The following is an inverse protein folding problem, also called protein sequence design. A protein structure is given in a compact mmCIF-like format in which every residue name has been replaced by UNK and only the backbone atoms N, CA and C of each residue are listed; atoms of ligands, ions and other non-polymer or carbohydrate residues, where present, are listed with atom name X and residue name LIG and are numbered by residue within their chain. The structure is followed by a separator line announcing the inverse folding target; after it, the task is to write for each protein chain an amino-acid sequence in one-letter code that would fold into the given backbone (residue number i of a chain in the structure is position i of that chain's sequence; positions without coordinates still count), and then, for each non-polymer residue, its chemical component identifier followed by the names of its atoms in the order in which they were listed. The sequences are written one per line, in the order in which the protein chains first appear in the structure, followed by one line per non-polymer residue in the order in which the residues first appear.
data_IF_215257735937
#
_entry.id   IF_215257735937
#
_cell.length_a   1.000
_cell.length_b   1.000
_cell.length_c   1.000
_cell.angle_alpha   90.00
_cell.angle_beta   90.00
_cell.angle_gamma   90.00
#
_symmetry.space_group_name_H-M   'P 1'
#
loop_
_entity.id
_entity.type
_entity.pdbx_description
1 polymer ?
#
# COMPACT_ATOMS: atom_id res chain seq x y z
N UNK A 1 22.61 -54.06 12.86
CA UNK A 1 21.45 -54.01 12.13
C UNK A 1 20.96 -52.64 13.03
N UNK A 2 22.20 -51.18 13.31
CA UNK A 2 21.47 -50.26 14.48
C UNK A 2 21.31 -49.07 13.85
N UNK A 3 21.70 -48.71 12.38
CA UNK A 3 21.75 -47.60 12.03
C UNK A 3 20.81 -47.19 10.54
N UNK A 4 19.94 -48.15 10.58
CA UNK A 4 18.58 -48.06 9.55
C UNK A 4 17.49 -47.27 10.41
N UNK A 5 17.24 -47.56 11.91
CA UNK A 5 16.56 -47.13 12.66
C UNK A 5 16.57 -45.33 13.38
N UNK A 6 17.50 -45.06 13.07
CA UNK A 6 18.08 -43.56 13.50
C UNK A 6 17.45 -42.88 12.26
N UNK A 7 17.70 -43.10 11.12
CA UNK A 7 17.46 -42.47 9.57
C UNK A 7 16.38 -42.15 9.74
N UNK A 8 15.19 -43.25 10.23
CA UNK A 8 13.47 -43.56 9.64
C UNK A 8 13.18 -42.45 10.59
N UNK A 9 13.41 -41.99 12.02
CA UNK A 9 13.12 -41.38 12.75
C UNK A 9 13.20 -40.00 12.68
N UNK A 10 14.38 -39.34 12.18
CA UNK A 10 14.78 -38.52 11.68
C UNK A 10 14.10 -37.71 10.87
N UNK A 11 14.01 -38.49 9.51
CA UNK A 11 13.67 -38.26 8.66
C UNK A 11 11.45 -37.71 9.10
N UNK A 12 11.27 -38.80 9.68
CA UNK A 12 9.66 -38.81 10.26
C UNK A 12 9.24 -37.42 10.67
N UNK A 13 10.61 -37.16 11.61
CA UNK A 13 10.39 -35.60 12.40
C UNK A 13 10.54 -34.04 11.79
N UNK A 14 11.26 -34.11 10.23
CA UNK A 14 11.50 -33.42 9.81
C UNK A 14 10.14 -33.42 8.48
N UNK A 15 9.83 -34.17 8.00
CA UNK A 15 8.68 -34.03 7.46
C UNK A 15 7.51 -33.87 8.08
N UNK A 16 7.76 -34.00 9.80
CA UNK A 16 6.22 -33.99 9.97
C UNK A 16 6.28 -32.17 10.62
N UNK A 17 7.71 -31.77 10.93
CA UNK A 17 8.03 -30.35 10.91
C UNK A 17 7.75 -29.63 9.73
N UNK A 18 8.29 -29.48 8.65
CA UNK A 18 8.31 -29.36 7.24
C UNK A 18 6.60 -29.31 6.94
N UNK A 19 5.86 -30.47 7.48
CA UNK A 19 4.10 -30.15 7.29
C UNK A 19 3.60 -29.33 8.11
N UNK A 20 3.87 -28.82 8.60
CA UNK A 20 3.04 -27.95 10.51
C UNK A 20 4.04 -26.39 9.65
N UNK A 21 4.76 -26.75 8.88
CA UNK A 21 5.16 -25.51 8.20
C UNK A 21 4.61 -24.50 7.21
N UNK A 22 3.52 -25.33 6.18
CA UNK A 22 3.51 -24.95 5.11
C UNK A 22 1.21 -24.26 4.97
N UNK A 23 0.70 -23.91 6.57
CA UNK A 23 -0.69 -23.94 6.08
C UNK A 23 -0.46 -22.40 6.76
N UNK A 24 -0.50 -21.48 5.46
CA UNK A 24 -0.11 -20.15 5.59
C UNK A 24 -1.37 -19.36 5.15
N UNK A 25 -1.49 -18.60 6.03
CA UNK A 25 -2.81 -16.94 5.46
C UNK A 25 -1.84 -16.50 5.33
N UNK A 26 -1.94 -15.40 4.20
CA UNK A 26 -1.20 -14.17 3.88
C UNK A 26 -2.55 -12.82 3.56
N UNK A 27 -2.30 -11.78 4.40
CA UNK A 27 -3.39 -11.04 4.43
C UNK A 27 -2.19 -9.81 4.25
N UNK A 28 -2.72 -8.57 2.57
CA UNK A 28 -2.38 -7.71 2.28
C UNK A 28 -3.51 -6.66 2.48
N UNK A 29 -3.16 -5.59 3.25
CA UNK A 29 -4.50 -4.27 2.97
C UNK A 29 -3.70 -3.11 2.54
N UNK A 30 -3.91 -2.67 1.02
CA UNK A 30 -3.79 -2.37 0.40
C UNK A 30 -4.60 -0.45 0.52
N UNK A 31 -3.92 0.54 0.65
CA UNK A 31 -4.27 2.00 0.75
C UNK A 31 -4.01 2.48 -0.35
N UNK A 32 -4.81 2.65 -1.46
CA UNK A 32 -4.35 3.32 -2.52
C UNK A 32 -4.73 5.19 -2.46
N UNK A 33 -4.14 6.12 -2.29
CA UNK A 33 -5.13 7.31 -2.11
C UNK A 33 -4.39 8.22 -3.89
N UNK A 34 -5.64 8.81 -4.18
CA UNK A 34 -5.66 9.43 -5.53
C UNK A 34 -5.00 11.03 -4.78
N UNK A 35 -4.38 11.88 -5.96
CA UNK A 35 -3.87 13.53 -5.43
C UNK A 35 -5.33 14.56 -4.88
N UNK A 36 -6.58 13.86 -4.89
CA UNK A 36 -7.54 14.27 -4.17
C UNK A 36 -7.72 14.21 -3.10
N UNK A 37 -7.31 12.84 -2.19
CA UNK A 37 -7.55 12.42 -1.31
C UNK A 37 -8.70 11.38 -1.84
N UNK A 38 -9.56 11.12 -2.33
CA UNK A 38 -10.10 10.23 -2.63
C UNK A 38 -9.37 9.01 -2.96
N UNK A 39 -10.23 7.57 -2.81
CA UNK A 39 -8.51 6.19 -3.05
C UNK A 39 -9.79 5.23 -2.57
N UNK A 40 -9.26 4.09 -2.48
CA UNK A 40 -9.30 3.02 -2.17
C UNK A 40 -8.99 2.38 -1.04
N UNK A 41 -9.32 1.24 -0.24
CA UNK A 41 -8.66 0.11 1.22
C UNK A 41 -9.12 -0.96 0.43
N UNK A 42 -7.89 -1.65 0.01
CA UNK A 42 -8.23 -3.43 -0.19
C UNK A 42 -7.73 -4.19 0.35
N UNK A 43 -8.18 -5.17 1.19
CA UNK A 43 -8.12 -6.35 1.95
C UNK A 43 -7.80 -7.66 0.94
N UNK A 44 -6.59 -8.08 0.86
CA UNK A 44 -6.43 -9.14 0.02
C UNK A 44 -6.36 -10.43 1.28
N UNK A 45 -7.07 -11.18 0.88
CA UNK A 45 -6.58 -12.59 2.26
C UNK A 45 -6.44 -13.96 1.04
N UNK A 46 -5.33 -14.80 1.57
CA UNK A 46 -4.82 -16.07 0.39
C UNK A 46 -4.72 -17.03 1.36
N UNK A 47 -5.16 -17.93 1.63
CA UNK A 47 -5.04 -18.83 2.24
C UNK A 47 -4.28 -20.32 1.70
N UNK A 48 -3.08 -21.03 1.67
CA UNK A 48 -2.66 -21.96 1.04
C UNK A 48 -3.36 -23.34 0.82
N UNK A 49 -2.75 -24.00 -0.17
CA UNK A 49 -3.62 -25.29 -0.78
C UNK A 49 -3.83 -26.47 0.55
N UNK A 50 -3.10 -26.13 1.34
CA UNK A 50 -2.61 -26.87 2.62
C UNK A 50 -3.90 -26.41 4.03
N UNK A 51 -4.35 -25.77 3.84
CA UNK A 51 -5.76 -24.93 4.99
C UNK A 51 -6.76 -25.87 4.02
N UNK A 52 -6.91 -25.47 2.49
CA UNK A 52 -7.62 -26.10 1.84
C UNK A 52 -8.17 -27.48 2.03
N UNK A 53 -7.24 -28.12 1.97
CA UNK A 53 -7.06 -29.86 2.26
C UNK A 53 -7.99 -29.94 3.71
N UNK A 54 -7.26 -29.82 4.59
CA UNK A 54 -8.40 -29.48 6.09
C UNK A 54 -9.48 -28.60 6.16
N UNK A 55 -10.05 -28.24 5.47
CA UNK A 55 -11.17 -27.24 5.57
C UNK A 55 -11.90 -27.02 3.92
N UNK A 56 -11.99 -27.96 3.03
CA UNK A 56 -12.71 -28.46 1.46
C UNK A 56 -13.91 -27.42 1.23
N UNK A 57 -14.56 -27.05 2.44
CA UNK A 57 -15.76 -26.25 2.34
C UNK A 57 -15.37 -24.61 2.96
N UNK A 58 -14.26 -24.40 2.95
CA UNK A 58 -14.13 -23.19 3.46
C UNK A 58 -14.44 -21.82 2.86
N UNK A 59 -14.27 -22.04 1.38
CA UNK A 59 -15.21 -21.34 0.25
C UNK A 59 -16.72 -20.75 0.91
N UNK A 60 -17.55 -22.13 0.76
CA UNK A 60 -19.08 -22.04 1.05
C UNK A 60 -19.37 -21.30 2.52
N UNK A 61 -18.27 -21.88 3.81
CA UNK A 61 -18.42 -21.07 4.98
C UNK A 61 -18.45 -19.86 5.23
N UNK A 62 -17.58 -19.20 4.46
CA UNK A 62 -17.40 -17.41 4.31
C UNK A 62 -18.76 -16.98 4.52
N UNK A 63 -18.88 -15.95 5.35
CA UNK A 63 -19.88 -15.08 5.20
C UNK A 63 -19.37 -13.65 5.42
N UNK A 64 -20.15 -12.86 4.25
CA UNK A 64 -19.64 -11.35 3.97
C UNK A 64 -20.75 -10.23 3.84
N UNK A 65 -22.20 -10.78 4.11
CA UNK A 65 -23.51 -9.70 4.73
C UNK A 65 -23.01 -8.51 5.24
N UNK A 66 -22.37 -9.04 6.68
CA UNK A 66 -22.19 -7.99 7.11
C UNK A 66 -21.30 -6.66 6.04
N UNK A 67 -19.89 -7.25 5.71
CA UNK A 67 -18.50 -6.15 5.07
C UNK A 67 -19.27 -6.34 3.83
N UNK A 68 -20.53 -6.22 2.70
CA UNK A 68 -21.37 -5.85 2.15
C UNK A 68 -22.46 -4.33 2.80
N UNK A 69 -23.05 -4.92 4.10
CA UNK A 69 -24.27 -3.93 4.54
C UNK A 69 -22.91 -2.81 4.83
N UNK A 70 -21.92 -3.04 5.31
CA UNK A 70 -20.58 -1.67 5.48
C UNK A 70 -20.25 -1.31 4.41
N UNK A 71 -20.74 -1.65 3.29
CA UNK A 71 -20.77 -1.06 1.78
C UNK A 71 -19.47 -1.56 1.08
N UNK A 72 -17.80 -2.63 2.05
CA UNK A 72 -17.56 -3.66 0.98
C UNK A 72 -17.80 -3.92 0.01
N UNK A 73 -17.24 -3.71 -1.35
CA UNK A 73 -17.55 -4.69 -2.39
C UNK A 73 -16.81 -5.76 -2.11
N UNK A 74 -17.33 -7.24 -2.45
CA UNK A 74 -16.48 -8.22 -2.04
C UNK A 74 -16.15 -9.18 -3.14
N UNK A 75 -15.19 -9.92 -3.53
CA UNK A 75 -14.60 -10.45 -4.52
C UNK A 75 -15.47 -11.98 -4.12
N UNK A 76 -16.36 -13.07 -5.10
CA UNK A 76 -16.45 -14.37 -4.73
C UNK A 76 -15.03 -14.90 -4.23
N UNK A 77 -14.69 -15.80 -3.38
CA UNK A 77 -13.56 -16.85 -2.89
C UNK A 77 -13.29 -17.60 -4.65
N UNK A 78 -12.26 -17.66 -4.64
CA UNK A 78 -11.44 -18.05 -6.04
C UNK A 78 -10.36 -19.15 -5.50
N UNK A 79 -10.04 -19.95 -6.17
CA UNK A 79 -9.23 -20.56 -6.47
C UNK A 79 -8.05 -20.01 -6.65
N UNK A 80 -6.83 -19.75 -6.12
CA UNK A 80 -4.97 -19.42 -6.35
C UNK A 80 -4.39 -20.94 -7.18
N UNK A 81 -3.72 -20.09 -8.29
CA UNK A 81 -2.85 -21.09 -8.77
C UNK A 81 -2.40 -22.60 -8.49
N UNK A 82 -2.10 -22.45 -7.24
CA UNK A 82 -1.36 -23.40 -6.70
C UNK A 82 -2.09 -23.91 -5.60
N UNK A 83 -3.74 -24.04 -6.01
CA UNK A 83 -4.85 -24.61 -5.51
C UNK A 83 -5.00 -24.10 -4.03
N UNK A 84 -4.74 -22.81 -3.17
CA UNK A 84 -5.44 -21.97 -2.28
C UNK A 84 -6.67 -21.70 -2.20
N UNK A 85 -6.89 -20.78 -1.76
CA UNK A 85 -8.28 -19.82 -2.20
C UNK A 85 -7.78 -18.52 -1.67
N UNK A 86 -8.06 -17.45 -2.33
CA UNK A 86 -8.29 -16.12 -1.89
C UNK A 86 -9.23 -15.47 -2.51
N UNK A 87 -9.42 -13.96 -1.45
CA UNK A 87 -10.82 -13.24 -1.22
C UNK A 87 -9.99 -12.05 -1.23
N UNK A 88 -11.06 -11.10 -2.01
CA UNK A 88 -10.89 -9.86 -1.88
C UNK A 88 -11.80 -9.37 -1.54
N UNK A 89 -11.58 -8.04 -0.98
CA UNK A 89 -12.68 -7.19 -0.35
C UNK A 89 -12.02 -5.48 -0.05
N UNK A 90 -12.89 -4.61 -1.08
CA UNK A 90 -12.48 -2.96 -1.52
C UNK A 90 -13.45 -2.11 -1.05
N UNK A 91 -12.97 -1.30 -0.45
CA UNK A 91 -14.04 -0.13 0.25
C UNK A 91 -13.42 1.39 -0.43
N UNK A 92 -14.11 2.19 -1.41
CA UNK A 92 -13.44 3.56 -1.74
C UNK A 92 -13.98 4.48 -0.40
N UNK A 93 -13.03 5.59 -0.34
CA UNK A 93 -13.42 6.57 0.24
C UNK A 93 -13.30 8.14 -0.22
N UNK A 94 -13.77 8.81 -0.09
CA UNK A 94 -14.36 10.20 -0.88
C UNK A 94 -12.88 11.25 -0.35
N UNK A 95 -12.39 11.20 0.63
CA UNK A 95 -11.14 12.23 1.49
C UNK A 95 -10.27 11.25 2.29
N UNK A 96 -9.15 12.14 2.63
CA UNK A 96 -7.71 11.57 3.09
C UNK A 96 -8.31 10.82 4.69
N UNK A 97 -9.66 12.11 5.37
CA UNK A 97 -10.33 11.61 6.33
C UNK A 97 -10.85 10.71 6.73
N UNK A 98 -11.68 10.06 5.59
CA UNK A 98 -12.15 8.85 6.06
C UNK A 98 -11.24 7.58 5.70
N UNK A 99 -10.08 7.54 5.36
CA UNK A 99 -9.36 6.26 5.19
C UNK A 99 -9.02 6.01 6.29
N UNK A 100 -8.31 6.96 7.25
CA UNK A 100 -7.98 6.74 8.68
C UNK A 100 -9.47 6.16 9.15
N UNK A 101 -10.72 6.33 9.52
CA UNK A 101 -11.93 6.02 9.78
C UNK A 101 -12.21 4.36 9.35
N UNK A 102 -12.26 4.29 7.92
CA UNK A 102 -12.28 3.05 7.35
C UNK A 102 -11.14 2.04 8.25
N UNK A 103 -9.73 2.02 7.94
CA UNK A 103 -8.76 1.06 8.82
C UNK A 103 -9.20 1.03 10.06
N UNK A 104 -9.93 2.30 10.91
CA UNK A 104 -10.06 1.67 12.45
C UNK A 104 -11.24 0.91 12.13
N UNK A 105 -12.62 0.95 11.09
CA UNK A 105 -13.07 0.08 11.19
C UNK A 105 -12.94 -1.43 10.61
N UNK A 106 -11.77 -1.62 10.03
CA UNK A 106 -11.43 -2.70 9.58
C UNK A 106 -11.02 -3.53 10.53
N UNK A 107 -10.32 -2.75 11.21
CA UNK A 107 -9.34 -3.48 12.90
C UNK A 107 -10.78 -4.01 13.72
N UNK A 108 -11.60 -2.96 14.24
CA UNK A 108 -12.24 -2.68 15.25
C UNK A 108 -11.15 -2.77 16.43
N UNK A 109 -11.95 -3.14 17.61
CA UNK A 109 -10.98 -3.40 18.82
C UNK A 109 -9.81 -3.87 19.17
N UNK A 110 -9.28 -5.10 18.77
CA UNK A 110 -8.52 -5.68 18.55
C UNK A 110 -7.32 -5.63 17.73
N UNK A 111 -7.89 -5.43 15.79
CA UNK A 111 -7.20 -6.06 15.24
C UNK A 111 -5.91 -4.67 14.85
N UNK A 112 -4.94 -4.62 13.79
CA UNK A 112 -3.86 -4.37 13.90
C UNK A 112 -3.64 -2.72 13.90
N UNK A 113 -4.93 -1.82 12.93
CA UNK A 113 -4.88 -0.67 12.68
C UNK A 113 -5.45 0.28 13.91
N UNK A 114 -4.32 0.69 14.72
CA UNK A 114 -4.27 1.58 15.94
C UNK A 114 -4.24 3.15 15.41
N UNK A 115 -5.00 3.99 16.05
CA UNK A 115 -4.88 5.49 15.86
C UNK A 115 -4.42 6.06 14.51
N UNK A 116 -4.90 5.25 13.47
CA UNK A 116 -4.76 5.38 12.26
C UNK A 116 -5.51 7.00 11.31
N UNK A 117 -4.13 7.80 11.01
CA UNK A 117 -4.97 8.81 10.22
C UNK A 117 -4.10 9.47 9.07
N UNK A 118 -5.22 9.49 7.84
CA UNK A 118 -4.16 10.51 6.35
C UNK A 118 -4.69 11.71 6.69
N UNK A 119 -3.94 12.48 6.16
CA UNK A 119 -4.24 14.06 6.38
C UNK A 119 -4.04 14.43 4.97
N UNK A 120 -4.65 15.48 4.24
CA UNK A 120 -4.01 15.67 3.00
C UNK A 120 -4.27 17.57 3.54
N UNK A 121 -3.31 18.68 2.47
CA UNK A 121 -3.12 19.69 3.04
C UNK A 121 -2.25 20.47 1.28
N UNK A 122 -3.06 21.71 1.21
CA UNK A 122 -2.35 22.56 0.06
C UNK A 122 -3.33 22.03 -1.19
N UNK A 123 -3.08 22.30 -2.03
CA UNK A 123 -3.65 23.00 -3.24
C UNK A 123 -3.12 20.84 -4.28
N UNK A 124 -4.04 20.72 -5.51
CA UNK A 124 -4.04 19.40 -6.31
C UNK A 124 -2.83 19.33 -6.92
N UNK A 125 -2.18 20.60 -7.64
CA UNK A 125 -1.27 20.65 -7.88
C UNK A 125 0.40 21.23 -6.71
N UNK A 126 0.23 21.24 -5.51
CA UNK A 126 0.97 21.39 -4.21
C UNK A 126 0.31 20.93 -3.09
N UNK A 127 0.43 19.69 -3.27
CA UNK A 127 0.00 19.14 -1.86
C UNK A 127 0.54 18.07 -1.39
N UNK A 128 0.96 17.98 0.17
CA UNK A 128 1.09 16.95 0.77
C UNK A 128 0.19 16.84 1.91
N UNK A 129 0.40 15.09 1.85
CA UNK A 129 0.08 13.88 2.38
C UNK A 129 1.35 13.06 3.64
N UNK A 130 0.06 12.93 4.56
CA UNK A 130 0.79 12.31 6.08
C UNK A 130 -0.40 11.56 6.33
N UNK A 131 0.48 9.93 6.78
CA UNK A 131 -0.22 8.87 7.07
C UNK A 131 0.56 8.99 8.71
N UNK A 132 -0.44 8.69 9.32
CA UNK A 132 0.62 8.63 10.99
C UNK A 132 -0.57 7.50 11.49
N UNK A 133 0.02 6.44 12.08
CA UNK A 133 -0.70 5.62 12.94
C UNK A 133 0.20 4.28 13.76
N UNK A 134 -0.29 3.23 14.27
CA UNK A 134 0.79 2.37 14.67
C UNK A 134 0.26 0.69 14.20
N UNK A 135 0.54 0.43 13.79
CA UNK A 135 0.25 -1.39 13.53
C UNK A 135 0.67 -2.15 14.77
N UNK A 136 -0.36 -2.64 15.37
CA UNK A 136 -0.05 -3.52 16.67
C UNK A 136 -1.26 -4.64 16.59
N UNK A 137 -0.83 -6.11 17.10
CA UNK A 137 -1.61 -7.09 17.41
C UNK A 137 -1.57 -7.26 18.71
N UNK A 138 -2.51 -6.53 19.42
CA UNK A 138 -2.20 -7.12 21.48
C UNK A 138 -3.35 -7.86 21.67
N UNK A 139 -4.61 -7.75 20.71
CA UNK A 139 -5.66 -9.04 21.81
C UNK A 139 -5.55 -10.28 21.27
N UNK A 140 -4.21 -10.61 21.28
CA UNK A 140 -4.09 -11.82 20.88
C UNK A 140 -5.46 -12.94 20.25
N UNK A 141 -5.59 -13.77 20.21
CA UNK A 141 -7.07 -14.69 19.44
C UNK A 141 -7.86 -13.87 18.81
N UNK A 142 -8.45 -12.54 20.10
CA UNK A 142 -9.49 -11.51 19.97
C UNK A 142 -9.32 -10.68 19.01
N UNK A 143 -8.05 -11.04 18.17
CA UNK A 143 -7.92 -9.83 17.06
C UNK A 143 -8.30 -10.71 15.95
N UNK A 144 -8.84 -11.79 16.02
CA UNK A 144 -9.54 -12.96 14.85
C UNK A 144 -10.28 -13.01 14.57
N UNK A 145 -10.93 -13.49 15.96
CA UNK A 145 -12.43 -14.23 16.05
C UNK A 145 -13.03 -13.01 16.82
N UNK A 146 -14.06 -13.13 16.84
CA UNK A 146 -15.44 -12.48 17.23
C UNK A 146 -15.84 -13.18 18.62
N UNK A 147 -16.41 -12.25 19.39
CA UNK A 147 -17.04 -12.71 21.12
C UNK A 147 -17.81 -13.69 20.53
N UNK A 148 -18.91 -13.57 19.93
CA UNK A 148 -19.64 -14.78 19.72
C UNK A 148 -18.83 -15.95 19.10
N UNK A 149 -17.92 -16.07 18.15
CA UNK A 149 -16.93 -17.27 17.77
C UNK A 149 -16.06 -17.82 18.89
N UNK A 150 -15.76 -17.14 19.83
CA UNK A 150 -14.67 -16.98 20.53
C UNK A 150 -15.62 -18.18 22.08
N UNK A 151 -17.17 -17.61 21.99
CA UNK A 151 -17.68 -18.52 23.28
C UNK A 151 -18.09 -19.85 21.95
N UNK A 152 -18.00 -20.26 21.19
CA UNK A 152 -18.62 -21.20 20.58
C UNK A 152 -17.39 -22.47 20.15
N UNK A 153 -16.12 -21.61 19.93
CA UNK A 153 -15.39 -22.35 19.68
C UNK A 153 -14.49 -22.85 21.21
N UNK A 154 -14.66 -22.25 22.34
CA UNK A 154 -14.18 -22.07 23.69
C UNK A 154 -12.64 -21.15 23.76
N UNK A 155 -12.70 -19.99 23.72
CA UNK A 155 -11.45 -19.41 23.79
C UNK A 155 -10.14 -19.65 24.39
N UNK A 156 -10.30 -20.95 25.03
CA UNK A 156 -9.48 -22.00 26.27
C UNK A 156 -8.83 -22.66 25.17
N UNK A 157 -9.70 -23.77 24.75
CA UNK A 157 -9.02 -24.98 23.56
C UNK A 157 -8.49 -24.09 22.26
N UNK A 158 -8.71 -23.25 21.83
CA UNK A 158 -8.36 -22.66 20.48
C UNK A 158 -6.46 -22.25 21.09
N UNK A 159 -6.44 -21.53 22.31
CA UNK A 159 -5.19 -20.72 22.06
C UNK A 159 -4.20 -21.28 23.37
N UNK A 160 -4.61 -22.53 24.27
CA UNK A 160 -4.11 -23.56 24.57
C UNK A 160 -3.41 -24.68 23.65
N UNK A 161 -4.42 -24.61 22.67
CA UNK A 161 -3.77 -25.57 21.39
C UNK A 161 -2.96 -25.00 20.46
N UNK A 162 -2.92 -23.39 20.10
CA UNK A 162 -1.82 -22.71 19.55
C UNK A 162 -0.89 -23.07 20.44
N UNK A 163 -0.63 -22.48 21.56
CA UNK A 163 0.48 -22.85 22.76
C UNK A 163 1.29 -24.21 22.85
N UNK A 164 0.15 -25.37 22.81
CA UNK A 164 0.84 -26.39 23.02
C UNK A 164 1.15 -26.81 21.98
N UNK A 165 0.59 -26.48 20.74
CA UNK A 165 0.98 -26.90 19.17
C UNK A 165 2.56 -26.19 18.95
N UNK A 166 3.44 -25.51 19.72
CA UNK A 166 3.98 -24.69 20.06
C UNK A 166 4.50 -23.68 18.59
N UNK A 167 2.80 -23.48 17.59
CA UNK A 167 3.32 -22.48 16.32
C UNK A 167 3.16 -20.81 17.23
N UNK A 168 4.39 -20.94 16.00
CA UNK A 168 4.17 -19.48 16.16
C UNK A 168 3.46 -18.42 14.87
N UNK A 169 2.46 -17.95 15.61
CA UNK A 169 1.63 -17.21 14.59
C UNK A 169 2.06 -16.71 13.57
N UNK A 170 3.20 -15.83 13.49
CA UNK A 170 3.99 -15.14 12.73
C UNK A 170 4.44 -16.16 11.90
N UNK A 171 4.82 -17.38 11.84
CA UNK A 171 4.95 -18.58 10.52
C UNK A 171 3.69 -18.96 10.21
N UNK A 172 2.76 -19.14 10.73
CA UNK A 172 1.23 -19.65 9.98
C UNK A 172 0.61 -18.10 9.43
N UNK A 173 0.80 -17.00 9.96
CA UNK A 173 0.25 -15.85 9.17
C UNK A 173 1.24 -14.75 9.20
N UNK A 174 0.45 -14.25 8.00
CA UNK A 174 1.31 -12.70 7.75
C UNK A 174 0.53 -11.35 7.55
N UNK A 175 0.61 -10.33 7.91
CA UNK A 175 0.05 -9.26 7.71
C UNK A 175 0.72 -8.29 7.47
N UNK A 176 0.40 -7.95 5.86
CA UNK A 176 1.02 -6.45 5.30
C UNK A 176 0.01 -5.12 5.06
N UNK A 177 0.47 -4.68 5.65
CA UNK A 177 0.10 -3.21 5.20
C UNK A 177 1.15 -2.16 4.02
N UNK A 178 0.28 -2.03 2.99
CA UNK A 178 0.55 -1.01 1.44
C UNK A 178 -0.44 0.44 1.84
N UNK A 179 0.55 1.15 1.33
CA UNK A 179 0.13 2.68 1.20
C UNK A 179 0.97 2.86 -0.41
N UNK A 180 0.02 3.68 -1.18
CA UNK A 180 0.12 3.75 -2.22
C UNK A 180 0.20 5.82 -1.86
N UNK A 181 0.97 6.79 -1.84
CA UNK A 181 0.36 7.94 -1.68
C UNK A 181 1.09 8.68 -3.00
N UNK A 182 -0.17 9.84 -3.21
CA UNK A 182 0.35 10.48 -4.63
C UNK A 182 1.55 11.41 -4.51
N UNK A 183 2.62 11.35 -5.21
CA UNK A 183 3.51 12.55 -5.36
C UNK A 183 4.66 12.15 -5.03
N UNK A 184 5.66 12.13 -4.39
CA UNK A 184 7.17 11.48 -3.86
C UNK A 184 7.72 11.27 -2.53
N UNK A 185 7.57 10.64 -1.70
CA UNK A 185 7.72 10.41 -0.28
C UNK A 185 9.08 11.25 0.06
N UNK A 186 8.64 12.20 1.07
CA UNK A 186 9.73 12.65 1.61
C UNK A 186 10.30 12.01 3.06
N UNK A 187 9.29 11.05 3.28
CA UNK A 187 9.51 10.50 4.94
C UNK A 187 8.95 9.29 5.08
N UNK A 188 9.71 8.16 5.04
CA UNK A 188 8.82 7.14 6.08
C UNK A 188 9.51 6.39 6.85
N UNK A 189 8.76 5.47 7.68
CA UNK A 189 9.10 4.08 8.56
C UNK A 189 9.00 2.68 7.76
N UNK A 190 7.72 2.58 6.70
CA UNK A 190 8.01 1.81 5.93
C UNK A 190 9.16 1.43 4.47
N UNK A 191 9.33 -0.06 4.21
CA UNK A 191 9.86 -0.13 2.74
C UNK A 191 9.68 0.85 1.72
N UNK A 192 10.18 2.20 1.18
CA UNK A 192 9.71 2.49 -0.22
C UNK A 192 10.33 1.67 -1.18
N UNK A 193 9.35 1.30 -2.33
CA UNK A 193 9.67 0.69 -3.28
C UNK A 193 8.62 1.34 -4.34
N UNK A 194 8.88 1.99 -5.15
CA UNK A 194 8.57 3.06 -6.51
C UNK A 194 7.00 4.02 -5.64
N UNK A 195 7.28 4.63 -4.99
CA UNK A 195 6.10 5.33 -4.35
C UNK A 195 5.04 4.64 -3.76
N UNK A 196 4.96 3.25 -3.38
CA UNK A 196 4.58 2.49 -2.63
C UNK A 196 5.42 1.88 -1.16
N UNK A 197 4.75 2.17 -0.55
CA UNK A 197 5.47 2.12 1.05
C UNK A 197 4.99 0.59 2.10
N UNK A 198 5.50 -0.52 2.12
CA UNK A 198 5.13 -0.93 2.59
C UNK A 198 6.01 -1.44 4.22
N UNK A 199 4.64 -2.12 5.25
CA UNK A 199 4.70 -2.25 6.39
C UNK A 199 4.54 -3.53 6.75
N UNK A 200 5.14 -4.63 7.92
CA UNK A 200 4.94 -5.80 8.43
C UNK A 200 4.31 -5.55 9.43
N UNK A 201 3.11 -6.18 9.96
CA UNK A 201 2.27 -5.86 11.15
C UNK A 201 3.16 -6.84 11.82
N UNK A 202 3.36 -6.60 13.51
CA UNK A 202 3.64 -7.33 14.72
C UNK A 202 2.90 -7.69 15.11
N UNK A 203 2.88 -9.66 14.82
CA UNK A 203 1.75 -10.68 15.40
C UNK A 203 2.18 -10.86 17.07
N UNK A 204 2.78 -10.14 17.46
CA UNK A 204 3.28 -10.72 18.73
C UNK A 204 3.31 -9.63 19.85
N UNK A 205 2.36 -8.79 19.13
CA UNK A 205 2.09 -7.28 20.03
C UNK A 205 2.92 -6.14 20.52
N UNK A 206 4.02 -6.38 19.74
CA UNK A 206 5.08 -5.37 19.68
C UNK A 206 3.72 -4.38 18.92
N UNK A 207 4.76 -3.10 18.93
CA UNK A 207 4.37 -1.74 18.12
C UNK A 207 5.01 -1.55 16.84
N UNK A 208 4.46 -1.10 15.72
CA UNK A 208 4.97 -0.68 14.64
C UNK A 208 4.51 0.85 14.38
N UNK A 209 5.52 1.84 14.25
CA UNK A 209 5.45 2.94 13.98
C UNK A 209 4.80 3.07 12.29
N UNK A 210 3.77 3.83 11.99
CA UNK A 210 3.33 4.03 10.90
C UNK A 210 3.43 5.29 10.41
N UNK A 211 4.65 6.15 9.81
CA UNK A 211 4.94 7.38 9.30
C UNK A 211 5.20 7.47 8.11
N UNK A 212 4.31 7.99 7.43
CA UNK A 212 4.81 8.61 6.00
C UNK A 212 4.82 9.79 5.59
N UNK A 213 5.17 10.63 5.21
CA UNK A 213 4.95 11.84 4.48
C UNK A 213 5.23 11.94 2.81
N UNK A 214 4.07 12.03 1.82
CA UNK A 214 4.62 12.07 0.41
C UNK A 214 4.26 14.04 0.53
N UNK A 215 4.89 14.53 -1.00
CA UNK A 215 4.80 16.02 -1.77
C UNK A 215 4.33 15.44 -2.97
N UNK A 216 3.26 15.87 -3.33
CA UNK A 216 2.78 16.49 -4.87
C UNK A 216 3.18 17.30 -4.85
N UNK A 217 4.23 18.09 -6.11
CA UNK A 217 4.11 19.05 -6.75
C UNK A 217 4.53 18.86 -8.13
N UNK A 218 3.78 19.70 -8.88
CA UNK A 218 3.30 19.71 -10.17
C UNK A 218 5.13 20.51 -10.54
N UNK A 219 6.06 19.89 -10.77
CA UNK A 219 7.67 20.26 -10.67
C UNK A 219 7.41 20.79 -11.98
N UNK A 220 7.13 19.80 -12.78
CA UNK A 220 7.05 20.03 -14.86
C UNK A 220 5.75 21.89 -15.04
N UNK A 221 5.49 21.98 -14.43
CA UNK A 221 4.55 22.81 -14.76
C UNK A 221 5.11 24.58 -14.16
N UNK A 222 5.58 24.58 -12.96
CA UNK A 222 6.31 25.54 -12.07
C UNK A 222 7.53 25.88 -12.61
N UNK A 223 8.64 24.69 -13.11
CA UNK A 223 9.84 24.96 -13.91
C UNK A 223 9.58 25.41 -15.38
N UNK A 224 8.77 24.63 -16.12
CA UNK A 224 8.12 25.21 -17.40
C UNK A 224 7.85 26.27 -17.23
N UNK A 225 7.13 27.36 -16.41
CA UNK A 225 6.76 28.61 -16.81
C UNK A 225 7.70 29.48 -16.23
N UNK A 226 9.00 29.11 -15.78
CA UNK A 226 9.59 29.79 -15.49
C UNK A 226 10.37 29.95 -16.76
N UNK A 227 11.18 28.69 -16.92
CA UNK A 227 12.03 28.64 -18.32
C UNK A 227 11.46 28.63 -19.87
N UNK A 228 10.13 28.97 -19.44
CA UNK A 228 9.42 29.39 -20.98
C UNK A 228 9.30 30.77 -21.12
N UNK A 229 9.18 31.33 -19.66
CA UNK A 229 9.18 32.66 -19.65
C UNK A 229 10.84 33.41 -20.13
N UNK A 230 11.51 32.68 -19.47
CA UNK A 230 12.92 33.46 -19.69
C UNK A 230 13.08 32.97 -21.05
N UNK A 231 13.14 32.13 -21.86
CA UNK A 231 13.50 31.65 -23.24
C UNK A 231 12.59 32.61 -24.23
N UNK A 232 10.98 33.06 -23.53
CA UNK A 232 10.52 34.42 -24.61
C UNK A 232 10.96 35.03 -24.73
N UNK A 233 11.45 36.09 -23.54
CA UNK A 233 11.94 37.34 -23.15
C UNK A 233 13.82 37.13 -24.15
N UNK A 234 14.46 35.78 -24.31
CA UNK A 234 15.54 35.58 -24.66
C UNK A 234 15.47 36.19 -26.29
N UNK A 235 14.22 35.10 -26.48
CA UNK A 235 13.86 35.54 -27.64
C UNK A 235 13.50 36.80 -28.15
N UNK A 236 12.31 37.73 -28.06
CA UNK A 236 12.15 38.51 -28.37
C UNK A 236 13.63 39.43 -28.20
N UNK A 237 14.39 39.54 -26.75
CA UNK A 237 15.87 40.33 -27.50
C UNK A 237 16.31 40.11 -28.41
N UNK A 238 16.78 38.77 -28.81
CA UNK A 238 17.61 37.82 -30.09
C UNK A 238 16.48 39.07 -31.47
N UNK A 239 15.17 38.92 -31.50
CA UNK A 239 14.68 39.29 -32.90
C UNK A 239 15.01 41.01 -32.84
N UNK A 240 14.62 41.43 -31.62
CA UNK A 240 14.97 43.07 -31.62
C UNK A 240 16.48 43.50 -31.82
N UNK A 241 17.53 42.87 -31.48
CA UNK A 241 18.85 42.55 -32.02
C UNK A 241 19.22 42.26 -33.68
N UNK A 242 18.17 41.07 -34.39
CA UNK A 242 17.98 40.89 -35.73
C UNK A 242 17.68 42.02 -36.42
N UNK A 243 16.32 43.05 -35.58
CA UNK A 243 15.77 44.00 -36.83
C UNK A 243 16.76 45.04 -36.50
N UNK A 244 17.24 45.45 -35.36
CA UNK A 244 18.25 46.48 -35.40
C UNK A 244 19.48 46.49 -36.24
N UNK A 245 20.23 45.28 -36.36
CA UNK A 245 20.92 45.07 -37.29
C UNK A 245 20.88 45.12 -38.87
N UNK A 246 19.32 44.31 -39.17
CA UNK A 246 18.29 45.07 -40.74
C UNK A 246 18.41 46.24 -40.75
N UNK A 247 17.71 46.54 -39.60
CA UNK A 247 17.32 48.18 -39.87
C UNK A 247 18.84 49.44 -39.89
N UNK A 248 20.29 48.84 -39.37
CA UNK A 248 21.05 49.32 -39.55
C UNK A 248 22.09 49.25 -41.31
N UNK A 249 21.64 47.97 -41.61
CA UNK A 249 22.55 47.75 -43.28
C UNK A 249 21.32 48.24 -44.27
N UNK A 250 19.81 48.51 -43.78
CA UNK A 250 18.84 49.23 -44.94
C UNK A 250 19.66 50.78 -45.07
N UNK A 251 19.47 51.03 -43.58
CA UNK A 251 19.97 52.91 -43.49
C UNK A 251 21.09 53.29 -44.11
N UNK A 252 22.68 52.15 -44.15
CA UNK A 252 23.86 52.73 -44.78
C UNK A 252 23.44 52.75 -46.31
N UNK A 253 22.87 51.35 -46.73
CA UNK A 253 22.57 50.86 -48.04
C UNK A 253 21.76 52.52 -48.71
N UNK A 254 21.13 52.89 -48.09
CA UNK A 254 20.45 54.05 -48.55
C UNK A 254 20.79 55.34 -48.56
N UNK A 255 22.09 55.30 -48.17
CA UNK A 255 22.89 56.74 -47.67
C UNK A 255 24.10 56.49 -49.03
N UNK A 256 24.33 55.05 -49.23
CA UNK A 256 25.38 54.65 -50.74
C UNK A 256 24.92 55.08 -52.16
N UNK A 257 23.88 54.94 -52.08
CA UNK A 257 22.89 54.90 -53.68
C UNK A 257 23.24 56.56 -53.90
N UNK A 258 23.62 57.49 -53.37
CA UNK A 258 23.23 58.90 -53.64
C UNK A 258 24.78 59.73 -54.13
N UNK A 259 25.54 58.98 -55.11
CA UNK A 259 26.57 59.77 -56.09
C UNK A 259 26.25 59.91 -57.75
N UNK A 260 25.79 60.81 -58.20
CA UNK A 260 25.88 60.73 -59.48
C UNK A 260 27.23 60.54 -59.89
N UNK A 261 27.20 59.97 -61.01
CA UNK A 261 28.54 59.86 -62.21
C UNK A 261 27.82 60.68 -63.08
N UNK A 262 28.97 61.65 -63.06
CA UNK A 262 29.85 62.36 -64.32
C UNK A 262 30.40 61.75 -65.17
#
# INVERSE_FOLDING_TARGET
MRSRFLNQRFVGVIALVLVLCSCQVNAVVTLDVAQSGAGSLTLNMIADSEIIEVAPNLADDLRFEDATAAGWVVSRPNKTADGGLQVSMTHTFDNAEQAGKLLAQLSGEFGPFKQMSLTRSGKDTDSTFKLDGVLQVDGGLKAFADSRLLKVIGGAPFAENLQQAGLDLGKAMTIDFVATLPGVIERTTGIDTENTVSWRVPLDGSEQSVLTTSRNTAVRATVARLIAGLFKFLLFAWLALMAAVIAGVLYKRRGASSTPSE
#
